data_IF_678621066692
#
_entry.id   IF_678621066692
#
_cell.length_a   1.000
_cell.length_b   1.000
_cell.length_c   1.000
_cell.angle_alpha   90.00
_cell.angle_beta   90.00
_cell.angle_gamma   90.00
#
_symmetry.space_group_name_H-M   'P 1'
#
loop_
_entity.id
_entity.type
_entity.pdbx_description
1 polymer ?
#
# COMPACT_ATOMS: atom_id res chain seq x y z
N UNK A 1 5.86 -23.93 -19.59
CA UNK A 1 6.29 -25.24 -19.94
C UNK A 1 5.11 -26.13 -20.13
N UNK A 2 4.60 -26.49 -18.35
CA UNK A 2 2.99 -27.13 -18.39
C UNK A 2 2.42 -27.31 -19.34
N UNK A 3 1.59 -26.27 -19.41
CA UNK A 3 0.52 -25.35 -20.37
C UNK A 3 1.10 -25.77 -21.74
N UNK A 4 1.89 -25.57 -22.16
CA UNK A 4 2.33 -25.64 -23.61
C UNK A 4 2.41 -27.16 -23.93
N UNK A 5 2.98 -28.19 -23.14
CA UNK A 5 2.66 -29.53 -22.98
C UNK A 5 0.93 -29.84 -23.38
N UNK A 6 0.38 -29.50 -22.40
CA UNK A 6 -1.28 -30.24 -22.24
C UNK A 6 -1.66 -29.83 -23.65
N UNK A 7 -1.17 -28.52 -24.07
CA UNK A 7 -1.90 -27.77 -25.46
C UNK A 7 -1.73 -28.83 -26.33
N UNK A 8 0.08 -29.20 -26.47
CA UNK A 8 0.13 -30.32 -27.73
C UNK A 8 -0.25 -31.66 -27.06
N UNK A 9 -0.42 -32.17 -26.48
CA UNK A 9 -1.09 -33.21 -25.47
C UNK A 9 -3.14 -33.19 -26.66
N UNK A 10 -3.37 -32.17 -26.12
CA UNK A 10 -4.73 -31.94 -26.84
C UNK A 10 -4.78 -31.49 -28.19
N UNK A 11 -4.16 -31.21 -28.89
CA UNK A 11 -3.82 -31.17 -29.93
C UNK A 11 -3.99 -32.99 -30.86
N UNK A 12 -2.96 -33.12 -29.81
CA UNK A 12 -2.12 -35.19 -30.73
C UNK A 12 -3.38 -36.08 -30.81
N UNK A 13 -4.57 -35.93 -29.57
CA UNK A 13 -5.78 -36.35 -28.97
C UNK A 13 -6.62 -36.06 -29.79
N UNK A 14 -6.79 -34.62 -30.64
CA UNK A 14 -7.58 -34.42 -31.90
C UNK A 14 -8.58 -33.63 -30.67
N UNK A 15 -8.30 -33.31 -29.39
CA UNK A 15 -9.91 -32.83 -28.17
C UNK A 15 -10.10 -31.77 -28.84
N UNK A 16 -11.68 -31.91 -28.54
CA UNK A 16 -12.53 -29.87 -28.80
C UNK A 16 -11.71 -29.26 -28.43
N UNK A 17 -10.76 -28.21 -29.23
CA UNK A 17 -9.91 -26.72 -28.65
C UNK A 17 -10.82 -26.26 -27.27
N UNK A 18 -12.20 -26.14 -27.11
CA UNK A 18 -13.00 -25.66 -26.46
C UNK A 18 -12.97 -26.06 -25.19
N UNK A 19 -12.83 -27.29 -25.25
CA UNK A 19 -13.09 -27.78 -24.00
C UNK A 19 -11.28 -27.24 -23.06
N UNK A 20 -10.66 -27.21 -23.52
CA UNK A 20 -9.12 -27.41 -23.00
C UNK A 20 -9.03 -26.02 -22.05
N UNK A 21 -9.49 -24.47 -21.92
CA UNK A 21 -9.98 -23.91 -20.81
C UNK A 21 -10.68 -24.28 -19.77
N UNK A 22 -11.16 -25.26 -19.54
CA UNK A 22 -12.33 -25.87 -18.88
C UNK A 22 -11.42 -26.81 -17.82
N UNK A 23 -10.28 -27.52 -18.81
CA UNK A 23 -9.30 -28.80 -18.01
C UNK A 23 -8.45 -27.94 -17.65
N UNK A 24 -7.89 -26.70 -18.00
CA UNK A 24 -6.81 -26.19 -17.31
C UNK A 24 -7.29 -25.53 -15.66
N UNK A 25 -9.46 -24.91 -16.30
CA UNK A 25 -9.30 -24.14 -15.01
C UNK A 25 -9.48 -25.62 -13.77
N UNK A 26 -9.80 -26.56 -14.19
CA UNK A 26 -10.34 -27.53 -13.46
C UNK A 26 -9.13 -28.26 -12.91
N UNK A 27 -7.58 -28.08 -13.52
CA UNK A 27 -6.56 -28.33 -12.90
C UNK A 27 -5.79 -27.83 -11.98
N UNK A 28 -6.17 -26.53 -12.14
CA UNK A 28 -6.00 -25.17 -11.16
C UNK A 28 -7.01 -25.15 -9.82
N UNK A 29 -8.62 -25.97 -10.10
CA UNK A 29 -8.99 -26.15 -8.52
C UNK A 29 -8.11 -27.19 -8.09
N UNK A 30 -8.15 -28.19 -9.11
CA UNK A 30 -7.75 -29.64 -8.22
C UNK A 30 -6.41 -29.70 -7.43
N UNK A 31 -5.19 -28.46 -8.26
CA UNK A 31 -3.73 -27.83 -7.46
C UNK A 31 -4.16 -27.32 -6.39
N UNK A 32 -5.12 -26.56 -6.09
CA UNK A 32 -5.71 -25.98 -5.18
C UNK A 32 -6.01 -26.60 -4.13
N UNK A 33 -6.99 -27.37 -4.27
CA UNK A 33 -7.68 -28.08 -3.26
C UNK A 33 -6.35 -29.38 -2.62
N UNK A 34 -5.73 -30.10 -3.43
CA UNK A 34 -4.43 -31.03 -3.01
C UNK A 34 -3.12 -30.44 -2.31
N UNK A 35 -3.06 -28.74 -2.89
CA UNK A 35 -2.50 -27.93 -1.64
C UNK A 35 -2.61 -27.66 -0.39
N UNK A 36 -4.42 -27.05 -0.30
CA UNK A 36 -4.82 -26.78 0.43
C UNK A 36 -5.03 -27.84 1.28
N UNK A 37 -5.07 -29.15 1.68
CA UNK A 37 -4.88 -30.71 2.72
C UNK A 37 -3.69 -30.92 2.39
N UNK A 38 -2.37 -30.53 1.77
CA UNK A 38 -1.12 -31.21 1.95
C UNK A 38 -0.45 -30.34 2.43
N UNK A 39 -0.59 -29.18 1.93
CA UNK A 39 0.87 -27.86 2.56
C UNK A 39 -0.31 -26.84 3.08
N UNK A 40 -1.22 -26.83 4.34
CA UNK A 40 -2.21 -26.01 4.46
C UNK A 40 -1.56 -24.79 5.63
N UNK A 41 -0.43 -24.81 5.73
CA UNK A 41 0.42 -23.32 5.98
C UNK A 41 0.60 -23.09 4.91
N UNK A 42 1.00 -23.64 3.76
CA UNK A 42 1.58 -22.53 2.67
C UNK A 42 0.08 -22.07 1.89
N UNK A 43 -0.88 -22.64 1.81
CA UNK A 43 -2.20 -22.18 1.57
C UNK A 43 -3.09 -21.25 2.19
N UNK A 44 -2.54 -21.01 3.89
CA UNK A 44 -2.82 -19.91 4.58
C UNK A 44 -2.44 -18.73 4.25
N UNK A 45 -0.69 -18.58 4.13
CA UNK A 45 -0.01 -17.73 3.47
C UNK A 45 -0.52 -17.03 2.17
N UNK A 46 -0.58 -17.84 1.26
CA UNK A 46 -1.15 -17.60 -0.38
C UNK A 46 -2.23 -16.67 -0.12
N UNK A 47 -3.20 -17.36 0.80
CA UNK A 47 -4.32 -17.07 0.96
C UNK A 47 -4.87 -15.27 1.43
N UNK A 48 -3.64 -15.35 2.83
CA UNK A 48 -3.80 -14.06 3.41
C UNK A 48 -2.97 -13.22 2.64
N UNK A 49 -2.05 -13.42 2.12
CA UNK A 49 -1.36 -12.05 1.39
C UNK A 49 -1.65 -12.19 -0.15
N UNK A 50 -2.89 -12.93 -0.72
CA UNK A 50 -3.49 -12.31 -1.56
C UNK A 50 -4.71 -11.56 -1.56
N UNK A 51 -5.03 -11.74 -0.44
CA UNK A 51 -6.37 -11.28 -0.03
C UNK A 51 -5.58 -9.79 0.88
N UNK A 52 -5.11 -9.76 1.36
CA UNK A 52 -3.86 -8.41 2.12
C UNK A 52 -3.40 -7.20 1.06
N UNK A 53 -3.17 -8.00 -0.36
CA UNK A 53 -2.53 -7.22 -1.44
C UNK A 53 -4.14 -6.86 -2.33
N UNK A 54 -4.69 -7.78 -2.46
CA UNK A 54 -5.85 -6.86 -3.62
C UNK A 54 -7.22 -7.54 -3.14
N UNK A 55 -7.32 -7.59 -1.93
CA UNK A 55 -8.55 -7.82 -1.17
C UNK A 55 -9.29 -6.69 -0.84
N UNK A 56 -8.72 -5.24 -1.47
CA UNK A 56 -9.71 -4.30 -0.88
C UNK A 56 -10.02 -4.23 0.61
N UNK A 57 -8.90 -4.73 1.66
CA UNK A 57 -8.88 -5.12 2.99
C UNK A 57 -8.22 -4.73 3.75
N UNK A 58 -7.98 -3.64 4.17
CA UNK A 58 -6.78 -3.04 5.54
C UNK A 58 -7.53 -3.52 7.08
N UNK A 59 -6.60 -4.06 7.37
CA UNK A 59 -6.89 -5.13 9.05
C UNK A 59 -6.91 -3.31 10.34
N UNK A 60 -7.64 -3.73 10.78
CA UNK A 60 -7.45 -2.52 11.61
C UNK A 60 -6.10 -1.90 12.14
N UNK A 61 -4.78 -2.62 12.51
CA UNK A 61 -3.73 -2.52 12.83
C UNK A 61 -3.01 -2.28 11.45
N UNK A 62 -3.49 -2.61 10.21
CA UNK A 62 -2.96 -1.89 9.05
C UNK A 62 -3.80 -0.23 8.96
N UNK A 63 -5.07 -0.16 9.48
CA UNK A 63 -5.49 1.33 9.09
C UNK A 63 -5.02 2.20 10.35
N UNK A 64 -3.80 1.95 10.98
CA UNK A 64 -3.32 3.52 11.62
C UNK A 64 -1.77 3.27 10.80
N UNK A 65 -1.19 2.82 10.26
CA UNK A 65 -0.56 3.15 9.26
C UNK A 65 -0.86 3.92 8.00
N UNK A 66 -0.05 5.04 7.95
CA UNK A 66 -0.88 6.06 6.86
C UNK A 66 -1.06 4.90 5.54
N UNK A 67 -0.24 4.90 4.85
CA UNK A 67 0.30 4.04 3.88
C UNK A 67 -0.63 2.59 3.55
N UNK A 68 -0.98 2.14 4.45
CA UNK A 68 -2.10 0.77 3.99
C UNK A 68 -3.12 1.00 4.58
N UNK A 69 -4.01 2.55 4.26
CA UNK A 69 -5.11 3.13 4.09
C UNK A 69 -5.48 2.71 2.37
N UNK A 70 -7.09 2.27 2.53
CA UNK A 70 -7.65 2.16 0.83
C UNK A 70 -7.60 3.63 0.42
N UNK A 71 -7.12 3.60 -0.82
CA UNK A 71 -6.77 5.14 -1.50
C UNK A 71 -7.76 6.00 -1.53
N UNK A 72 -9.44 5.03 -1.58
CA UNK A 72 -10.52 6.11 -1.59
C UNK A 72 -11.27 6.26 -0.22
N UNK A 73 -10.68 5.88 0.75
CA UNK A 73 -11.54 6.28 2.14
C UNK A 73 -11.43 7.46 2.63
N UNK A 74 -10.43 8.57 2.24
CA UNK A 74 -10.35 9.62 2.59
C UNK A 74 -11.05 11.59 2.01
N UNK A 75 -12.06 11.01 1.19
CA UNK A 75 -12.74 11.87 0.12
C UNK A 75 -13.30 11.33 -0.69
N UNK A 76 -14.01 12.37 -1.27
CA UNK A 76 -14.62 12.02 -2.88
C UNK A 76 -13.50 11.02 -3.85
N UNK A 77 -13.96 10.34 -4.62
CA UNK A 77 -13.35 9.25 -5.46
C UNK A 77 -12.84 9.86 -6.02
N UNK A 78 -13.56 10.66 -7.08
CA UNK A 78 -13.11 11.60 -8.10
C UNK A 78 -11.95 12.62 -7.49
N UNK A 79 -12.31 13.25 -6.54
CA UNK A 79 -11.01 14.14 -5.80
C UNK A 79 -9.82 13.52 -5.76
N UNK A 80 -10.00 12.31 -5.10
CA UNK A 80 -8.74 11.62 -4.68
C UNK A 80 -7.94 11.36 -5.87
N UNK A 81 -8.42 10.48 -6.51
CA UNK A 81 -7.90 10.00 -8.38
C UNK A 81 -7.42 11.26 -9.21
N UNK A 82 -7.68 12.51 -8.91
CA UNK A 82 -7.77 13.82 -9.82
C UNK A 82 -6.46 14.33 -9.01
N UNK A 83 -6.49 14.42 -7.76
CA UNK A 83 -5.01 14.75 -6.89
C UNK A 83 -3.81 14.40 -7.22
N UNK A 84 -4.40 12.94 -7.44
CA UNK A 84 -3.03 12.13 -7.56
C UNK A 84 -2.49 12.17 -8.93
N UNK A 85 -3.26 11.57 -9.87
CA UNK A 85 -3.25 11.52 -11.49
C UNK A 85 -3.92 12.15 -12.70
N UNK A 86 -4.53 13.13 -12.00
CA UNK A 86 -5.41 14.29 -13.07
C UNK A 86 -6.50 13.47 -14.18
N UNK A 87 -6.36 13.75 -15.05
CA UNK A 87 -6.79 13.15 -16.27
C UNK A 87 -6.01 12.19 -17.41
N UNK A 88 -4.97 11.66 -16.43
CA UNK A 88 -4.05 10.42 -17.16
C UNK A 88 -5.22 9.28 -16.20
N UNK A 89 -5.26 8.67 -15.06
CA UNK A 89 -6.57 8.11 -14.73
C UNK A 89 -7.29 8.20 -15.86
N UNK A 90 -8.01 8.55 -15.48
CA UNK A 90 -9.55 8.92 -16.65
C UNK A 90 -9.30 8.35 -18.36
N UNK A 91 -8.32 8.70 -18.93
CA UNK A 91 -7.63 8.47 -19.99
C UNK A 91 -7.46 7.00 -20.02
N UNK A 92 -6.45 6.55 -18.97
CA UNK A 92 -6.16 5.36 -19.22
C UNK A 92 -6.84 3.91 -19.04
N UNK A 93 -8.04 4.70 -18.12
CA UNK A 93 -9.10 3.74 -18.01
C UNK A 93 -10.10 3.29 -18.95
N UNK A 94 -10.34 4.42 -19.84
CA UNK A 94 -10.95 4.65 -21.20
C UNK A 94 -10.19 3.27 -22.54
N UNK A 95 -8.94 3.57 -22.17
CA UNK A 95 -8.56 3.32 -23.35
C UNK A 95 -8.64 1.23 -23.06
N UNK A 96 -8.57 1.18 -21.35
CA UNK A 96 -8.59 -0.53 -21.23
C UNK A 96 -10.04 -1.11 -21.59
N UNK A 97 -11.11 0.22 -21.46
CA UNK A 97 -12.62 -0.40 -21.14
C UNK A 97 -12.74 -0.31 -22.98
N UNK A 98 -12.36 0.88 -23.48
CA UNK A 98 -12.64 0.66 -25.28
C UNK A 98 -11.69 -0.76 -25.90
N UNK A 99 -10.41 -0.87 -25.45
CA UNK A 99 -9.74 -1.90 -25.78
C UNK A 99 -10.42 -3.14 -25.51
N UNK A 100 -10.76 -3.67 -24.09
CA UNK A 100 -11.71 -5.09 -24.16
C UNK A 100 -13.75 -4.95 -24.98
N UNK A 101 -13.80 -3.69 -25.16
CA UNK A 101 -15.33 -3.16 -25.74
C UNK A 101 -15.29 -2.95 -26.49
N UNK A 102 -14.71 -2.70 -27.23
CA UNK A 102 -14.97 -2.17 -29.05
C UNK A 102 -14.82 -3.84 -29.78
N UNK A 103 -14.25 -4.65 -29.35
CA UNK A 103 -14.08 -6.11 -30.05
C UNK A 103 -15.73 -6.88 -30.27
N UNK A 104 -15.97 -6.58 -28.68
CA UNK A 104 -17.41 -7.18 -28.26
C UNK A 104 -18.40 -6.60 -28.92
N UNK A 105 -18.70 -5.49 -28.83
CA UNK A 105 -19.97 -4.17 -29.36
C UNK A 105 -19.67 -4.46 -30.93
N UNK A 106 -18.41 -4.28 -31.47
CA UNK A 106 -18.51 -4.15 -33.24
C UNK A 106 -18.33 -5.59 -33.52
N UNK A 107 -18.96 -6.82 -32.72
CA UNK A 107 -19.30 -8.16 -33.34
C UNK A 107 -20.69 -7.93 -34.18
N UNK A 108 -20.64 -8.70 -35.03
CA UNK A 108 -22.18 -9.38 -35.93
C UNK A 108 -22.81 -9.79 -35.04
N UNK A 109 -22.52 -10.68 -34.01
CA UNK A 109 -23.37 -11.43 -33.27
C UNK A 109 -24.08 -10.43 -32.00
N UNK A 110 -25.28 -10.53 -31.64
CA UNK A 110 -26.17 -9.50 -30.85
C UNK A 110 -25.42 -9.89 -29.69
N UNK A 111 -25.26 -11.34 -29.30
CA UNK A 111 -24.94 -11.79 -27.76
C UNK A 111 -23.36 -11.06 -27.10
N UNK A 112 -22.62 -11.18 -28.13
CA UNK A 112 -21.34 -10.14 -27.92
C UNK A 112 -21.52 -8.89 -27.26
N UNK A 113 -22.30 -7.77 -27.78
CA UNK A 113 -22.84 -6.46 -27.77
C UNK A 113 -23.40 -6.79 -26.30
N UNK A 114 -24.59 -7.59 -26.02
CA UNK A 114 -25.35 -7.36 -24.79
C UNK A 114 -24.52 -8.42 -24.13
N UNK A 115 -22.99 -9.20 -24.19
CA UNK A 115 -22.68 -9.30 -23.19
C UNK A 115 -21.71 -8.48 -22.33
N UNK A 116 -21.11 -7.37 -23.29
CA UNK A 116 -20.27 -6.28 -23.14
C UNK A 116 -21.24 -4.75 -21.93
N UNK A 117 -22.46 -4.68 -22.56
CA UNK A 117 -23.88 -4.07 -22.07
C UNK A 117 -23.79 -4.98 -20.55
N UNK A 118 -24.13 -6.19 -20.24
CA UNK A 118 -24.02 -6.65 -19.26
C UNK A 118 -22.95 -6.34 -17.96
N UNK A 119 -21.76 -6.83 -18.77
CA UNK A 119 -20.26 -6.52 -17.56
C UNK A 119 -20.44 -5.12 -17.51
N UNK A 120 -20.50 -3.80 -18.33
CA UNK A 120 -20.63 -2.43 -17.99
C UNK A 120 -22.03 -2.17 -16.75
N UNK A 121 -23.22 -2.95 -16.98
CA UNK A 121 -24.32 -2.72 -16.18
C UNK A 121 -23.76 -3.62 -14.48
N UNK A 122 -23.11 -4.66 -14.52
CA UNK A 122 -22.54 -5.56 -13.45
C UNK A 122 -21.71 -4.62 -12.59
N UNK A 123 -20.33 -4.06 -13.33
CA UNK A 123 -19.43 -3.62 -12.60
C UNK A 123 -20.02 -2.35 -11.80
N UNK A 124 -20.99 -1.45 -12.98
CA UNK A 124 -21.14 -0.15 -12.47
C UNK A 124 -22.48 -0.47 -11.25
N UNK A 125 -23.15 -1.76 -11.57
CA UNK A 125 -24.08 -2.06 -10.45
C UNK A 125 -23.34 -2.32 -8.96
N UNK A 126 -22.13 -3.37 -9.07
CA UNK A 126 -21.58 -3.71 -7.68
C UNK A 126 -21.24 -1.77 -6.85
N UNK A 127 -21.02 -1.03 -7.81
CA UNK A 127 -20.91 0.39 -7.30
C UNK A 127 -22.15 1.20 -6.34
N UNK A 128 -23.21 1.20 -7.61
CA UNK A 128 -24.00 2.04 -7.28
C UNK A 128 -25.53 1.23 -6.21
N UNK A 129 -25.08 -0.54 -6.40
CA UNK A 129 -26.02 -0.66 -5.16
C UNK A 129 -25.17 -1.11 -4.27
N UNK A 130 -23.85 -0.78 -3.35
CA UNK A 130 -23.06 -1.07 -2.55
C UNK A 130 -23.87 -2.01 -1.65
N UNK A 131 -24.76 -1.66 -0.89
CA UNK A 131 -25.54 -2.19 0.18
C UNK A 131 -26.49 -3.12 -0.20
N UNK A 132 -26.69 -3.70 -1.54
CA UNK A 132 -27.42 -4.80 -1.93
C UNK A 132 -26.41 -5.95 -2.14
N UNK A 133 -25.19 -5.30 -3.04
CA UNK A 133 -23.98 -6.12 -3.03
C UNK A 133 -23.21 -6.91 -2.18
N UNK A 134 -23.18 -6.20 -0.73
CA UNK A 134 -22.97 -6.99 0.29
C UNK A 134 -23.54 -7.48 1.22
N UNK A 135 -24.70 -7.38 1.01
CA UNK A 135 -25.84 -8.42 1.20
C UNK A 135 -25.75 -9.70 0.90
N UNK A 136 -25.76 -9.75 -0.43
CA UNK A 136 -25.80 -11.06 -1.55
C UNK A 136 -24.53 -11.80 -1.56
N UNK A 137 -22.96 -10.94 -1.30
CA UNK A 137 -21.14 -11.33 -0.87
C UNK A 137 -22.08 -12.11 0.63
N UNK A 138 -22.26 -11.57 1.19
CA UNK A 138 -23.27 -12.31 2.90
C UNK A 138 -23.45 -13.57 2.83
N UNK A 139 -24.70 -13.66 2.24
CA UNK A 139 -25.71 -14.48 1.71
C UNK A 139 -24.96 -15.78 1.27
N UNK A 140 -24.50 -15.73 0.09
CA UNK A 140 -23.43 -16.54 -0.33
C UNK A 140 -22.05 -17.13 0.35
N UNK A 141 -21.59 -16.06 1.61
CA UNK A 141 -20.85 -16.86 2.52
C UNK A 141 -19.13 -15.88 1.95
N UNK A 142 -19.19 -15.14 0.63
CA UNK A 142 -18.48 -13.98 0.44
C UNK A 142 -18.10 -13.24 0.78
N UNK A 143 -16.62 -12.68 1.09
CA UNK A 143 -16.23 -11.01 1.64
C UNK A 143 -16.67 -10.55 0.07
N UNK A 144 -17.42 -8.96 0.55
CA UNK A 144 -17.98 -8.64 -0.69
C UNK A 144 -16.86 -8.56 -1.43
N UNK A 145 -15.65 -7.81 -1.40
CA UNK A 145 -14.16 -7.69 -2.17
C UNK A 145 -13.63 -8.79 -3.06
N UNK A 146 -13.73 -9.91 -2.37
CA UNK A 146 -13.33 -11.44 -2.71
C UNK A 146 -14.30 -11.66 -4.13
N UNK A 147 -15.62 -11.70 -3.49
CA UNK A 147 -16.76 -11.32 -4.65
C UNK A 147 -16.65 -10.90 -5.92
N UNK A 148 -15.73 -9.21 -5.50
CA UNK A 148 -15.76 -8.49 -6.73
C UNK A 148 -14.62 -8.84 -7.36
N UNK A 149 -13.17 -9.31 -7.40
CA UNK A 149 -12.68 -10.09 -7.74
C UNK A 149 -12.64 -10.78 -8.92
N UNK A 150 -13.75 -11.65 -8.13
CA UNK A 150 -14.46 -13.13 -8.59
C UNK A 150 -15.30 -12.60 -10.25
N UNK A 151 -16.56 -11.75 -9.72
CA UNK A 151 -16.31 -11.72 -11.16
C UNK A 151 -16.23 -10.49 -11.96
N UNK A 152 -15.12 -10.06 -11.18
CA UNK A 152 -13.99 -9.12 -12.87
C UNK A 152 -13.37 -10.06 -13.33
N UNK A 153 -13.05 -11.23 -12.64
CA UNK A 153 -12.47 -12.35 -13.22
C UNK A 153 -12.99 -12.95 -14.07
N UNK A 154 -13.97 -13.61 -13.87
CA UNK A 154 -15.40 -14.29 -14.62
C UNK A 154 -15.63 -13.33 -15.78
N UNK A 155 -15.77 -12.17 -15.69
CA UNK A 155 -15.96 -11.31 -16.59
C UNK A 155 -15.01 -11.14 -17.83
N UNK A 156 -13.28 -11.12 -17.14
CA UNK A 156 -12.31 -11.15 -18.07
C UNK A 156 -12.05 -12.29 -18.79
N UNK A 157 -12.45 -13.25 -18.37
CA UNK A 157 -13.01 -14.74 -19.04
C UNK A 157 -13.75 -15.13 -19.73
N UNK A 158 -14.70 -14.66 -19.31
CA UNK A 158 -15.64 -14.45 -20.38
C UNK A 158 -15.74 -13.89 -21.80
N UNK A 159 -15.08 -12.16 -21.26
CA UNK A 159 -14.81 -11.67 -22.84
C UNK A 159 -13.54 -12.57 -23.57
N UNK A 160 -12.98 -13.33 -23.17
CA UNK A 160 -11.93 -14.02 -23.96
C UNK A 160 -12.81 -15.65 -24.74
N UNK A 161 -13.65 -16.12 -23.73
CA UNK A 161 -14.42 -17.21 -24.81
C UNK A 161 -15.76 -16.54 -26.20
N UNK A 162 -15.62 -14.86 -25.99
CA UNK A 162 -16.37 -14.52 -26.73
C UNK A 162 -15.94 -13.87 -27.97
N UNK A 163 -14.84 -13.40 -27.83
CA UNK A 163 -13.49 -13.15 -28.48
C UNK A 163 -11.95 -13.17 -28.08
N UNK A 164 -11.46 -13.15 -29.43
CA UNK A 164 -9.96 -13.73 -29.08
C UNK A 164 -9.09 -12.40 -29.52
N UNK A 165 -9.14 -12.05 -27.91
CA UNK A 165 -7.57 -11.08 -27.97
C UNK A 165 -6.37 -11.15 -28.42
N UNK A 166 -5.55 -10.55 -28.96
CA UNK A 166 -4.62 -10.85 -28.81
C UNK A 166 -3.62 -10.88 -27.21
N UNK A 167 -2.69 -11.98 -27.09
CA UNK A 167 -2.17 -12.41 -25.57
C UNK A 167 -1.58 -11.51 -24.82
N UNK A 168 -0.87 -10.56 -25.35
CA UNK A 168 0.12 -9.84 -25.05
C UNK A 168 -0.69 -8.60 -24.76
N UNK A 169 -1.81 -8.03 -25.34
CA UNK A 169 -2.30 -6.84 -24.95
C UNK A 169 -3.72 -7.04 -24.10
N UNK A 170 -4.12 -8.47 -24.07
CA UNK A 170 -4.84 -9.20 -23.08
C UNK A 170 -4.18 -9.06 -21.63
N UNK A 171 -3.05 -9.43 -21.94
CA UNK A 171 -1.88 -9.69 -20.39
C UNK A 171 -1.74 -7.90 -20.03
N UNK A 172 -1.70 -6.99 -20.49
CA UNK A 172 -1.94 -5.93 -20.09
C UNK A 172 -3.02 -4.88 -19.59
N UNK A 173 -3.89 -5.53 -19.63
CA UNK A 173 -5.34 -5.27 -19.38
C UNK A 173 -5.54 -5.74 -17.88
N UNK A 174 -4.99 -7.01 -18.11
CA UNK A 174 -5.28 -8.34 -16.52
C UNK A 174 -4.22 -7.46 -15.42
N UNK A 175 -2.79 -7.93 -16.32
CA UNK A 175 -1.78 -6.93 -15.07
C UNK A 175 -2.13 -5.57 -14.85
N UNK A 176 -2.84 -4.65 -15.49
CA UNK A 176 -3.10 -2.82 -15.28
C UNK A 176 -4.46 -3.41 -14.09
N UNK A 177 -5.17 -3.85 -14.58
CA UNK A 177 -6.12 -4.19 -13.57
C UNK A 177 -6.02 -4.89 -12.09
N UNK A 178 -5.21 -5.98 -11.95
CA UNK A 178 -4.57 -6.37 -10.62
C UNK A 178 -3.61 -5.47 -10.09
N UNK A 179 -2.61 -4.77 -10.90
CA UNK A 179 -2.27 -3.39 -9.90
C UNK A 179 -2.93 -2.65 -9.44
N UNK A 180 -4.34 -1.61 -10.38
CA UNK A 180 -5.19 -0.98 -9.80
C UNK A 180 -6.34 -1.33 -8.78
N UNK A 181 -6.56 -2.83 -8.65
CA UNK A 181 -7.45 -3.05 -7.66
C UNK A 181 -6.35 -3.13 -6.05
N UNK A 182 -4.65 -3.43 -6.27
CA UNK A 182 -3.77 -3.36 -5.33
C UNK A 182 -3.67 -2.14 -4.59
N UNK A 183 -3.59 -0.91 -5.57
CA UNK A 183 -3.36 0.27 -5.23
C UNK A 183 -4.78 1.19 -4.50
N UNK A 184 -5.64 0.51 -4.97
CA UNK A 184 -6.90 1.27 -4.90
C UNK A 184 -7.19 0.18 -2.87
N UNK A 185 -6.94 -0.83 -3.20
CA UNK A 185 -6.30 -1.50 -1.76
C UNK A 185 -5.80 -0.59 -0.64
N UNK A 186 -4.50 -0.61 -0.92
CA UNK A 186 -3.52 0.14 -0.07
C UNK A 186 -2.99 1.14 -0.68
N UNK A 187 -2.62 2.26 -0.38
CA UNK A 187 -2.01 3.63 -0.86
C UNK A 187 -0.24 3.70 -1.11
N UNK A 188 0.14 2.46 -0.36
CA UNK A 188 1.49 1.83 -0.91
C UNK A 188 1.91 1.08 -2.05
N UNK A 189 1.08 0.72 -2.81
CA UNK A 189 0.96 -0.04 -4.02
C UNK A 189 0.66 1.52 -5.25
N UNK A 190 0.08 2.70 -5.07
CA UNK A 190 0.01 3.79 -5.69
C UNK A 190 1.61 4.21 -6.99
N UNK A 191 2.76 3.67 -6.60
CA UNK A 191 3.50 3.78 -7.48
C UNK A 191 3.74 2.94 -8.35
N UNK A 192 3.38 1.31 -7.91
CA UNK A 192 2.67 0.44 -9.17
C UNK A 192 1.82 1.02 -10.59
N UNK A 193 0.63 2.03 -9.81
CA UNK A 193 -0.33 2.29 -10.39
C UNK A 193 -0.17 3.55 -11.38
N UNK A 194 1.07 4.12 -11.01
CA UNK A 194 1.50 5.14 -11.98
C UNK A 194 2.13 4.61 -13.24
N UNK A 195 2.70 3.72 -13.06
CA UNK A 195 3.53 2.68 -14.67
C UNK A 195 2.40 2.21 -15.51
N UNK A 196 1.18 2.00 -14.66
CA UNK A 196 0.19 1.07 -15.28
C UNK A 196 -0.41 2.62 -16.10
N UNK A 197 -0.83 3.47 -14.97
CA UNK A 197 -1.16 5.02 -15.81
C UNK A 197 -1.08 5.33 -16.86
N UNK A 198 0.37 5.69 -17.29
CA UNK A 198 1.03 6.16 -17.80
C UNK A 198 1.13 4.97 -19.53
N UNK A 199 1.13 3.92 -19.65
CA UNK A 199 1.39 3.05 -20.52
C UNK A 199 -0.27 3.55 -21.05
N UNK A 200 -1.22 2.80 -20.21
CA UNK A 200 -2.43 2.93 -20.69
C UNK A 200 -2.72 4.24 -21.19
N UNK A 201 -2.83 5.65 -20.43
CA UNK A 201 -2.55 7.04 -21.36
C UNK A 201 -2.18 7.00 -22.48
N UNK A 202 -0.93 6.23 -22.83
CA UNK A 202 -0.17 6.14 -23.96
C UNK A 202 -0.83 5.32 -25.00
N UNK A 203 -0.95 4.61 -24.56
CA UNK A 203 -2.62 3.67 -25.26
C UNK A 203 -3.77 4.62 -26.11
N UNK A 204 -4.42 4.99 -25.29
CA UNK A 204 -5.11 6.15 -24.97
C UNK A 204 -5.05 7.06 -26.25
N UNK A 205 -3.76 7.58 -26.22
CA UNK A 205 -3.65 8.76 -27.47
C UNK A 205 -3.04 8.04 -28.64
N UNK A 206 -2.56 6.96 -28.92
CA UNK A 206 -2.51 5.93 -29.93
C UNK A 206 -3.44 5.45 -30.22
N UNK A 207 -4.66 5.07 -29.67
CA UNK A 207 -5.83 4.58 -30.13
C UNK A 207 -6.65 6.11 -30.72
N UNK A 208 -6.57 7.20 -30.28
CA UNK A 208 -7.13 8.35 -30.57
C UNK A 208 -6.16 8.53 -31.31
N UNK A 209 -5.11 8.38 -31.99
CA UNK A 209 -3.98 8.87 -32.82
C UNK A 209 -4.63 8.26 -34.44
N UNK A 210 -5.17 6.75 -34.23
CA UNK A 210 -5.26 5.75 -35.16
C UNK A 210 -6.77 6.20 -35.70
N UNK A 211 -7.58 6.92 -35.16
CA UNK A 211 -8.60 7.16 -35.46
C UNK A 211 -9.03 8.49 -36.09
N UNK A 212 -7.94 9.08 -36.10
CA UNK A 212 -8.26 10.30 -36.74
C UNK A 212 -6.95 10.51 -37.97
N UNK A 213 -6.23 9.55 -38.57
CA UNK A 213 -5.32 9.29 -38.96
C UNK A 213 -3.89 10.11 -38.92
N UNK A 214 -3.74 10.06 -37.65
CA UNK A 214 -2.89 11.27 -36.97
C UNK A 214 -0.94 10.47 -37.50
N UNK A 215 -1.36 9.14 -37.42
CA UNK A 215 -0.17 8.53 -37.74
C UNK A 215 0.57 8.40 -39.00
N UNK A 216 -0.34 8.86 -40.01
CA UNK A 216 0.23 9.13 -41.68
C UNK A 216 0.30 10.61 -41.70
N UNK A 217 -0.01 11.08 -40.67
CA UNK A 217 -0.08 13.16 -40.66
C UNK A 217 1.13 13.42 -40.03
N UNK A 218 2.13 12.40 -39.10
CA UNK A 218 3.57 12.60 -38.78
C UNK A 218 4.25 12.16 -39.36
N UNK A 219 4.28 11.05 -40.02
CA UNK A 219 5.06 10.49 -40.83
C UNK A 219 5.25 11.56 -42.17
N UNK A 220 3.64 11.90 -42.98
CA UNK A 220 4.21 13.17 -43.40
C UNK A 220 4.46 14.40 -43.39
N UNK A 221 4.36 14.90 -41.95
CA UNK A 221 5.47 16.26 -41.63
C UNK A 221 6.70 16.09 -41.58
N UNK A 222 7.59 15.03 -41.93
CA UNK A 222 8.79 14.45 -42.18
C UNK A 222 9.47 14.75 -43.97
N UNK A 223 7.62 15.06 -44.25
CA UNK A 223 8.09 14.70 -46.11
C UNK A 223 7.10 15.75 -46.63
N UNK A 224 5.93 17.03 -46.30
CA UNK A 224 5.27 18.12 -46.50
C UNK A 224 4.03 18.79 -45.77
N UNK A 225 4.53 20.06 -45.50
CA UNK A 225 3.66 20.59 -44.57
C UNK A 225 2.28 21.00 -45.10
N UNK A 226 1.52 20.21 -45.95
CA UNK A 226 0.41 20.42 -46.30
C UNK A 226 -1.04 19.73 -46.45
N UNK A 227 -0.46 18.51 -45.24
CA UNK A 227 -1.20 17.24 -45.49
C UNK A 227 -2.70 17.67 -43.78
N UNK A 228 -2.33 18.13 -43.04
CA UNK A 228 -2.91 18.23 -41.53
C UNK A 228 -4.33 18.59 -42.06
N UNK A 229 -5.39 18.38 -41.49
CA UNK A 229 -6.85 18.70 -41.54
C UNK A 229 -6.72 19.91 -40.20
N UNK A 230 -7.20 21.24 -40.32
CA UNK A 230 -6.87 22.32 -39.08
C UNK A 230 -7.75 21.45 -38.05
N UNK A 231 -8.97 20.60 -37.88
CA UNK A 231 -9.27 19.96 -36.74
C UNK A 231 -8.33 18.77 -36.11
N UNK A 232 -7.60 18.13 -37.06
CA UNK A 232 -6.47 17.07 -36.21
C UNK A 232 -5.67 17.88 -35.64
N UNK A 233 -5.09 18.94 -35.66
CA UNK A 233 -3.92 19.60 -35.21
C UNK A 233 -4.85 20.61 -34.13
N UNK A 234 -6.29 20.73 -33.94
CA UNK A 234 -6.58 21.16 -33.17
C UNK A 234 -6.97 19.45 -31.93
N UNK A 235 -7.09 18.42 -32.39
CA UNK A 235 -7.47 17.54 -31.09
C UNK A 235 -6.10 17.00 -30.79
N UNK A 236 -4.91 17.21 -31.56
CA UNK A 236 -3.79 17.07 -31.11
C UNK A 236 -3.20 17.79 -30.21
N UNK A 237 -3.30 18.63 -30.26
CA UNK A 237 -3.15 20.31 -29.47
C UNK A 237 -4.17 19.80 -28.24
N UNK A 238 -5.38 19.82 -28.32
CA UNK A 238 -6.61 19.23 -26.91
C UNK A 238 -5.97 18.30 -26.19
N UNK A 239 -5.36 17.33 -26.77
CA UNK A 239 -5.36 16.22 -25.84
C UNK A 239 -3.90 16.28 -25.11
N UNK A 240 -2.54 16.83 -25.88
CA UNK A 240 -1.76 17.72 -25.39
C UNK A 240 -2.38 18.50 -24.40
N UNK A 241 -3.07 19.43 -24.06
CA UNK A 241 -3.22 20.51 -23.34
C UNK A 241 -4.34 19.60 -21.98
N UNK A 242 -5.36 18.61 -22.36
CA UNK A 242 -5.71 17.83 -21.55
C UNK A 242 -4.92 17.09 -20.71
N UNK A 243 -3.83 16.62 -21.18
CA UNK A 243 -3.30 15.20 -20.38
C UNK A 243 -2.57 16.49 -19.60
N UNK A 244 -1.88 17.38 -20.34
CA UNK A 244 -0.38 17.76 -19.48
C UNK A 244 -0.45 18.84 -18.62
N UNK A 245 -1.70 19.89 -19.04
CA UNK A 245 -2.69 21.48 -19.00
C UNK A 245 -3.15 21.73 -17.61
N UNK A 246 -3.78 20.15 -17.01
CA UNK A 246 -3.96 19.81 -15.49
C UNK A 246 -2.65 19.47 -14.35
N UNK A 247 -1.56 19.42 -14.90
CA UNK A 247 -0.33 19.39 -14.73
C UNK A 247 0.82 20.64 -14.44
N UNK A 248 0.15 22.12 -15.48
CA UNK A 248 0.92 23.31 -15.54
C UNK A 248 0.00 23.88 -14.84
N UNK A 249 -0.86 24.24 -15.03
CA UNK A 249 -1.97 25.55 -14.65
C UNK A 249 -2.53 25.60 -13.78
N UNK A 250 -2.80 24.10 -12.77
CA UNK A 250 -3.13 23.83 -11.13
C UNK A 250 -2.73 24.30 -10.12
N UNK A 251 -3.02 25.69 -10.11
CA UNK A 251 -2.29 25.93 -8.29
C UNK A 251 -3.06 25.69 -6.92
N UNK A 252 -3.66 24.41 -7.11
CA UNK A 252 -4.53 23.65 -6.29
C UNK A 252 -3.85 23.36 -4.75
N UNK A 253 -4.20 23.26 -3.82
CA UNK A 253 -3.64 22.60 -2.38
C UNK A 253 -2.58 21.17 -2.69
N UNK A 254 -3.24 20.31 -4.28
CA UNK A 254 -2.81 19.39 -3.88
C UNK A 254 -1.86 18.97 -4.58
N UNK A 255 -0.53 19.54 -4.53
CA UNK A 255 0.81 18.88 -4.73
C UNK A 255 0.51 17.81 -6.16
N UNK A 256 0.95 18.30 -7.48
CA UNK A 256 1.23 16.91 -7.96
C UNK A 256 2.56 15.62 -7.31
N UNK A 257 2.16 14.68 -8.07
CA UNK A 257 3.31 13.44 -7.34
C UNK A 257 4.75 14.21 -7.56
N UNK A 258 5.05 14.75 -8.74
CA UNK A 258 6.22 15.33 -9.67
C UNK A 258 6.90 16.40 -8.35
N UNK A 259 6.05 17.33 -8.45
CA UNK A 259 6.24 18.87 -7.37
C UNK A 259 6.44 17.89 -5.98
N UNK A 260 6.00 17.04 -5.60
CA UNK A 260 6.29 16.23 -4.31
C UNK A 260 7.65 15.61 -4.21
N UNK A 261 8.22 15.13 -5.19
CA UNK A 261 9.01 14.29 -5.50
C UNK A 261 10.18 15.16 -5.62
N UNK A 262 9.78 16.35 -6.27
CA UNK A 262 11.01 17.55 -6.41
C UNK A 262 11.36 18.17 -4.91
N UNK A 263 10.49 18.62 -4.11
CA UNK A 263 10.58 18.12 -2.45
C UNK A 263 10.84 17.65 -1.66
N UNK A 264 11.44 16.40 -2.23
CA UNK A 264 11.93 15.35 -1.46
C UNK A 264 13.67 15.78 -0.77
N UNK A 265 13.65 15.81 0.49
CA UNK A 265 14.77 15.71 1.54
C UNK A 265 14.85 15.05 2.69
N UNK A 266 16.02 15.27 3.38
CA UNK A 266 16.05 14.94 4.67
C UNK A 266 15.16 15.56 5.56
N UNK A 267 14.37 14.41 5.97
CA UNK A 267 12.54 14.55 6.44
C UNK A 267 12.58 15.01 8.06
N UNK A 268 11.76 14.27 8.83
CA UNK A 268 12.10 14.63 10.40
C UNK A 268 13.01 14.00 11.16
N UNK A 269 14.51 13.36 10.21
CA UNK A 269 15.32 13.16 10.86
C UNK A 269 16.42 14.11 11.11
N UNK A 270 16.18 15.20 10.49
CA UNK A 270 17.16 16.33 10.83
C UNK A 270 16.73 17.15 12.32
N UNK A 271 15.89 16.30 12.93
CA UNK A 271 15.25 17.29 14.47
C UNK A 271 15.95 15.97 14.99
N UNK A 272 15.93 15.00 14.72
CA UNK A 272 16.76 14.07 15.56
C UNK A 272 18.07 14.25 15.66
N UNK A 273 18.91 14.58 14.81
CA UNK A 273 20.39 14.23 14.24
C UNK A 273 21.02 14.91 15.56
N UNK A 274 20.77 15.92 16.23
CA UNK A 274 21.95 16.26 17.09
C UNK A 274 21.79 15.20 18.21
N UNK A 275 20.13 14.90 18.82
CA UNK A 275 20.07 14.35 19.70
C UNK A 275 20.54 12.41 19.40
N UNK A 276 20.98 12.06 18.61
CA UNK A 276 21.25 10.78 17.83
C UNK A 276 22.84 11.16 17.63
N UNK A 277 23.57 11.97 17.25
CA UNK A 277 24.76 12.26 17.66
C UNK A 277 25.46 12.48 18.75
N UNK A 278 24.45 13.06 19.76
CA UNK A 278 24.92 12.80 21.02
C UNK A 278 24.93 11.57 21.85
N UNK A 279 23.82 10.63 21.69
CA UNK A 279 23.65 9.50 22.02
C UNK A 279 24.97 8.40 21.49
N UNK A 280 25.02 9.12 19.99
CA UNK A 280 26.49 8.03 19.79
C UNK A 280 27.62 8.21 20.17
N UNK A 281 28.15 9.56 20.77
CA UNK A 281 29.37 10.30 21.16
C UNK A 281 29.23 9.91 22.71
N UNK A 282 28.28 10.47 23.18
CA UNK A 282 28.57 10.36 24.91
C UNK A 282 27.82 9.00 25.78
N UNK A 283 26.68 8.18 24.81
CA UNK A 283 26.53 6.85 25.53
C UNK A 283 27.78 5.42 25.68
N UNK A 284 27.62 4.64 26.42
CA UNK A 284 28.83 3.55 25.94
C UNK A 284 27.95 2.69 24.68
N UNK A 285 29.29 2.34 23.93
CA UNK A 285 29.04 1.23 22.58
C UNK A 285 28.29 0.19 23.50
N UNK A 286 27.29 -0.70 22.90
CA UNK A 286 27.09 -1.99 22.58
C UNK A 286 27.58 -2.70 23.02
N UNK A 287 27.63 -3.21 24.46
CA UNK A 287 29.21 -4.55 24.38
C UNK A 287 30.37 -3.96 25.36
N UNK A 288 30.16 -2.47 25.74
CA UNK A 288 31.05 -2.05 26.72
C UNK A 288 30.65 -1.32 28.05
N UNK A 289 29.31 -1.71 27.97
CA UNK A 289 28.40 -0.74 29.19
C UNK A 289 28.77 -1.66 30.54
N UNK A 290 29.28 -1.19 31.60
CA UNK A 290 29.72 -1.27 33.01
C UNK A 290 30.99 -2.36 33.00
N UNK A 291 31.75 -3.02 31.47
CA UNK A 291 33.09 -3.54 31.55
C UNK A 291 34.01 -2.68 30.70
N UNK A 292 33.66 -1.24 30.62
CA UNK A 292 34.68 -0.57 29.55
C UNK A 292 35.62 -0.83 28.90
N UNK A 293 35.75 -2.41 28.60
CA UNK A 293 36.35 -2.73 27.58
C UNK A 293 35.96 -3.01 25.81
N UNK A 294 36.94 -1.71 25.05
CA UNK A 294 36.65 -1.70 23.96
C UNK A 294 36.38 -2.36 23.05
N UNK A 295 37.20 -3.33 23.68
CA UNK A 295 37.57 -5.02 22.51
C UNK A 295 36.24 -5.74 22.44
N UNK A 296 35.39 -6.01 23.20
CA UNK A 296 33.84 -6.18 23.60
C UNK A 296 32.62 -5.52 22.58
N UNK A 297 32.87 -4.19 22.27
CA UNK A 297 32.00 -3.04 21.42
C UNK A 297 31.62 -4.15 20.01
N UNK A 298 30.28 -3.55 20.20
CA UNK A 298 29.39 -4.33 18.91
C UNK A 298 29.76 -3.32 18.33
N UNK A 299 29.91 -3.97 16.58
CA UNK A 299 30.90 -3.37 15.26
C UNK A 299 29.20 -3.04 14.62
N UNK A 300 28.85 -2.43 14.00
CA UNK A 300 27.61 -2.27 13.34
C UNK A 300 27.45 -2.86 11.94
N UNK A 301 28.69 -2.65 11.48
CA UNK A 301 28.95 -3.22 10.24
C UNK A 301 29.38 -4.70 10.27
N UNK A 302 30.08 -5.39 10.96
CA UNK A 302 30.10 -6.70 11.01
C UNK A 302 28.68 -7.94 10.78
N UNK A 303 29.24 -8.94 10.20
CA UNK A 303 28.21 -10.15 10.26
C UNK A 303 28.23 -11.02 11.66
N UNK A 304 26.69 -10.84 11.80
CA UNK A 304 26.53 -11.92 13.08
C UNK A 304 25.66 -13.13 12.39
N UNK A 305 25.94 -14.19 13.52
CA UNK A 305 25.01 -15.59 13.06
C UNK A 305 23.64 -14.75 13.29
N UNK A 306 22.88 -15.65 12.79
CA UNK A 306 21.28 -15.42 12.75
C UNK A 306 21.11 -16.74 13.99
N UNK A 307 20.63 -16.72 14.87
CA UNK A 307 20.13 -18.56 15.55
C UNK A 307 19.17 -18.97 14.76
N UNK A 308 18.82 -20.19 14.48
CA UNK A 308 17.62 -20.73 13.74
C UNK A 308 16.42 -20.87 14.59
N UNK A 309 16.29 -20.66 16.03
CA UNK A 309 14.91 -21.12 16.06
C UNK A 309 15.18 -19.88 17.48
N UNK A 310 15.98 -19.08 17.88
CA UNK A 310 16.03 -18.36 19.01
C UNK A 310 15.91 -16.64 18.97
N UNK A 311 16.47 -15.60 19.94
CA UNK A 311 16.99 -14.73 19.56
C UNK A 311 18.38 -14.62 19.85
N UNK A 312 18.69 -13.66 19.54
CA UNK A 312 20.39 -13.51 19.15
C UNK A 312 20.92 -13.03 20.50
N UNK A 313 21.47 -13.57 20.93
CA UNK A 313 22.61 -13.88 21.82
C UNK A 313 23.03 -12.93 22.18
N UNK A 314 23.02 -11.63 23.04
CA UNK A 314 23.83 -10.27 22.90
C UNK A 314 24.91 -10.22 24.28
N UNK A 315 26.11 -9.97 23.86
CA UNK A 315 26.82 -9.88 24.33
C UNK A 315 27.01 -9.08 25.76
N UNK A 316 28.15 -9.47 27.20
CA UNK A 316 27.54 -8.47 27.83
C UNK A 316 27.89 -7.33 27.94
N UNK A 317 27.16 -6.37 28.65
CA UNK A 317 27.15 -4.60 28.16
C UNK A 317 26.29 -4.41 26.99
N UNK A 318 25.84 -5.49 26.35
CA UNK A 318 24.98 -4.87 25.28
C UNK A 318 23.72 -4.41 26.11
N UNK A 319 23.10 -3.28 25.48
CA UNK A 319 21.81 -2.85 25.78
C UNK A 319 20.79 -2.27 24.92
N UNK A 320 19.65 -2.01 25.04
CA UNK A 320 18.30 -1.60 24.52
C UNK A 320 18.32 0.25 24.58
N UNK A 321 17.78 0.20 23.28
CA UNK A 321 16.65 1.81 23.68
C UNK A 321 15.36 1.91 23.08
N UNK A 322 14.61 2.22 24.26
CA UNK A 322 13.26 2.20 23.80
C UNK A 322 13.16 3.36 23.10
N UNK A 323 12.03 3.48 21.87
CA UNK A 323 11.39 4.62 21.12
C UNK A 323 10.37 3.69 20.45
N UNK A 324 9.23 5.20 19.83
CA UNK A 324 8.25 4.63 19.07
C UNK A 324 9.03 3.95 17.52
N UNK A 325 8.22 2.63 17.38
CA UNK A 325 8.84 1.75 16.11
C UNK A 325 9.47 2.62 14.76
N UNK A 326 8.70 3.74 14.43
CA UNK A 326 9.15 4.63 13.48
C UNK A 326 10.48 5.08 13.72
N UNK A 327 11.00 5.17 14.92
CA UNK A 327 12.47 5.65 14.57
C UNK A 327 13.87 4.84 15.06
N UNK A 328 13.50 3.60 14.95
CA UNK A 328 14.33 2.64 15.27
C UNK A 328 16.03 2.63 14.21
N UNK A 329 15.40 2.72 12.93
CA UNK A 329 16.08 2.97 11.92
C UNK A 329 17.22 3.89 12.25
N UNK A 330 16.83 4.78 12.46
CA UNK A 330 17.66 5.85 13.37
C UNK A 330 18.59 6.24 14.23
N UNK A 331 17.88 5.63 15.13
CA UNK A 331 19.00 4.73 16.54
C UNK A 331 19.99 3.92 15.91
N UNK A 332 19.67 2.99 15.30
CA UNK A 332 20.33 2.27 14.41
C UNK A 332 21.21 2.88 13.79
N UNK A 333 21.47 3.81 12.72
CA UNK A 333 22.24 4.38 11.43
C UNK A 333 23.05 5.41 12.49
N UNK A 334 22.61 6.13 12.68
CA UNK A 334 22.79 7.46 13.51
C UNK A 334 23.05 7.24 15.37
N UNK A 335 22.34 6.77 15.72
CA UNK A 335 22.90 6.59 17.19
C UNK A 335 23.68 5.58 17.30
N UNK A 336 24.08 4.76 16.35
CA UNK A 336 24.74 3.39 16.55
C UNK A 336 24.34 2.26 17.74
N UNK A 337 23.11 2.30 17.99
CA UNK A 337 22.43 1.72 19.33
C UNK A 337 21.10 0.88 19.11
N UNK A 338 21.23 -0.29 19.89
CA UNK A 338 20.16 -1.18 19.31
C UNK A 338 18.69 -0.67 19.63
N UNK A 339 18.26 -0.50 18.63
CA UNK A 339 16.44 -0.33 19.29
C UNK A 339 15.36 -1.28 19.79
N UNK A 340 14.46 -1.46 20.88
CA UNK A 340 13.70 -2.37 21.23
C UNK A 340 12.66 -2.42 20.20
N UNK A 341 12.57 -1.31 19.26
CA UNK A 341 11.42 -1.81 18.19
C UNK A 341 11.66 -0.91 16.90
N UNK A 342 11.58 -1.23 15.44
CA UNK A 342 12.05 -0.97 14.30
C UNK A 342 10.75 -0.84 13.07
N UNK A 343 11.02 0.12 11.91
CA UNK A 343 10.19 0.22 11.27
C UNK A 343 9.83 -0.92 10.10
N UNK A 344 10.34 -2.18 10.54
CA UNK A 344 9.47 -3.19 10.18
C UNK A 344 8.85 -3.92 11.23
N UNK A 345 8.09 -3.17 12.22
CA UNK A 345 6.47 -3.25 12.96
C UNK A 345 7.11 -4.38 14.12
N UNK A 346 8.96 -5.40 14.13
CA UNK A 346 9.21 -5.28 15.04
C UNK A 346 9.19 -4.78 16.41
N UNK A 347 8.62 -5.41 17.59
CA UNK A 347 8.83 -4.60 19.02
C UNK A 347 7.95 -3.59 18.88
N UNK A 348 6.83 -3.20 18.13
CA UNK A 348 5.62 -1.89 17.86
C UNK A 348 4.78 -2.39 19.08
N UNK A 349 4.51 -3.72 19.17
CA UNK A 349 2.94 -3.91 20.72
C UNK A 349 4.07 -4.02 22.01
N UNK A 350 5.00 -4.42 22.35
CA UNK A 350 5.63 -3.94 23.12
C UNK A 350 5.74 -2.90 23.70
N UNK A 351 6.30 -2.00 22.33
CA UNK A 351 7.04 -0.29 22.84
C UNK A 351 5.62 0.37 22.71
N UNK A 352 4.30 0.04 22.14
CA UNK A 352 3.08 0.50 22.88
C UNK A 352 2.83 0.43 24.42
N UNK A 353 3.04 -0.92 24.93
CA UNK A 353 2.80 -0.99 26.02
C UNK A 353 3.25 -0.03 27.15
N UNK A 354 4.89 0.15 26.93
CA UNK A 354 5.53 0.89 27.15
C UNK A 354 4.95 2.89 27.47
N UNK A 355 4.50 2.70 26.28
CA UNK A 355 4.53 4.40 26.07
C UNK A 355 2.67 4.41 26.71
N UNK A 356 1.90 3.84 27.12
CA UNK A 356 0.92 3.37 27.23
C UNK A 356 0.65 3.41 28.45
N UNK A 357 1.70 3.01 29.16
CA UNK A 357 1.69 2.64 30.94
C UNK A 357 0.98 3.48 31.76
N UNK A 358 0.44 3.15 32.50
CA UNK A 358 -0.30 4.21 33.52
C UNK A 358 0.57 4.88 34.55
N UNK A 359 1.67 3.84 34.63
CA UNK A 359 2.63 4.06 36.08
C UNK A 359 4.04 3.75 35.58
N UNK A 360 5.33 4.19 36.34
CA UNK A 360 6.45 3.30 36.20
C UNK A 360 6.65 1.87 35.97
N UNK A 361 6.13 1.56 37.16
CA UNK A 361 5.92 0.17 37.21
C UNK A 361 5.67 -1.27 36.36
N UNK A 362 4.37 -0.78 35.73
CA UNK A 362 4.33 -1.22 34.56
C UNK A 362 4.46 -0.60 33.06
N UNK A 363 5.38 0.17 33.07
CA UNK A 363 6.30 0.55 32.03
C UNK A 363 7.74 -0.03 32.58
N UNK A 364 8.06 -0.49 33.85
CA UNK A 364 9.29 -1.03 34.01
C UNK A 364 9.04 -3.06 33.33
N UNK A 365 7.75 -2.97 33.91
CA UNK A 365 7.59 -4.62 33.56
C UNK A 365 7.13 -4.98 32.09
N UNK A 366 6.89 -3.89 30.91
CA UNK A 366 6.80 -3.71 30.02
C UNK A 366 7.81 -3.40 28.72
N UNK A 367 8.88 -3.26 29.73
CA UNK A 367 10.45 -2.95 28.44
C UNK A 367 10.70 -4.30 28.98
N UNK A 368 10.70 -5.05 30.03
CA UNK A 368 11.02 -6.43 30.58
C UNK A 368 10.78 -7.44 29.93
N UNK A 369 9.57 -7.44 29.62
CA UNK A 369 8.79 -8.40 28.38
C UNK A 369 9.43 -9.29 26.73
N UNK A 370 9.72 -8.18 26.79
CA UNK A 370 10.84 -8.57 25.47
C UNK A 370 12.53 -9.28 25.75
N UNK A 371 12.65 -8.84 26.66
CA UNK A 371 13.78 -8.83 27.21
C UNK A 371 14.47 -10.61 27.88
N UNK A 372 15.72 -10.83 26.96
CA UNK A 372 15.94 -12.17 27.75
C UNK A 372 16.83 -12.07 29.11
N UNK A 373 17.18 -13.49 29.59
CA UNK A 373 18.05 -12.95 30.85
C UNK A 373 19.12 -12.23 30.76
N UNK A 374 19.50 -11.02 31.07
CA UNK A 374 20.94 -10.45 31.64
C UNK A 374 20.68 -9.56 30.48
N UNK A 375 19.23 -9.46 29.49
CA UNK A 375 19.19 -7.94 28.32
C UNK A 375 18.82 -7.48 29.24
N UNK A 376 18.82 -5.70 29.26
CA UNK A 376 18.59 -4.53 29.21
C UNK A 376 17.74 -3.31 28.54
N UNK A 377 17.24 -2.82 29.20
CA UNK A 377 16.94 -1.26 28.01
C UNK A 377 17.39 -0.16 28.83
N UNK A 378 18.31 0.72 28.36
CA UNK A 378 19.15 1.34 28.77
C UNK A 378 18.62 3.12 29.10
N UNK A 379 18.12 3.17 27.72
CA UNK A 379 18.05 4.48 27.58
C UNK A 379 16.43 4.42 27.23
N UNK A 380 15.63 5.68 27.11
CA UNK A 380 14.55 5.74 26.29
C UNK A 380 14.53 6.80 25.28
N UNK A 381 14.05 7.23 23.66
CA UNK A 381 13.80 8.15 23.75
C UNK A 381 12.97 8.21 23.36
N UNK A 382 12.27 10.25 23.38
CA UNK A 382 10.75 10.80 23.22
C UNK A 382 10.93 11.85 22.14
N UNK A 383 10.00 12.31 21.56
CA UNK A 383 10.03 13.27 20.67
C UNK A 383 8.80 14.09 21.30
N UNK A 384 8.54 15.04 21.00
CA UNK A 384 7.36 16.52 20.72
C UNK A 384 5.48 15.29 20.28
N UNK A 385 5.97 14.71 19.06
CA UNK A 385 5.11 13.62 18.30
C UNK A 385 4.39 12.97 19.07
N UNK A 386 5.21 11.82 19.69
CA UNK A 386 4.77 10.97 20.52
C UNK A 386 3.99 11.39 21.93
N UNK A 387 4.62 12.95 22.19
CA UNK A 387 2.95 13.23 23.33
C UNK A 387 2.02 14.38 23.17
N UNK A 388 2.07 14.39 21.50
CA UNK A 388 1.08 15.31 21.15
C UNK A 388 0.12 14.92 20.82
N UNK A 389 -1.37 15.03 21.03
CA UNK A 389 -3.02 14.12 20.92
C UNK A 389 -3.02 14.23 19.56
N UNK A 390 -2.66 15.41 18.75
CA UNK A 390 -2.87 15.68 17.55
C UNK A 390 -2.04 15.10 16.44
N UNK A 391 -0.79 14.25 16.91
CA UNK A 391 0.22 13.61 16.10
C UNK A 391 0.65 12.11 16.47
N UNK A 392 1.08 12.02 16.78
CA UNK A 392 1.56 9.82 17.28
C UNK A 392 1.21 9.70 18.47
N UNK A 393 1.07 10.47 19.79
CA UNK A 393 0.25 10.19 20.93
C UNK A 393 -0.64 9.17 20.95
N UNK A 394 -1.66 9.17 19.83
CA UNK A 394 -2.43 8.10 19.88
C UNK A 394 -2.27 6.52 19.02
N UNK A 395 -1.38 6.84 18.26
CA UNK A 395 -0.80 5.43 17.71
C UNK A 395 -0.54 4.57 18.05
N UNK A 396 -0.37 4.33 19.19
CA UNK A 396 0.31 3.23 20.20
C UNK A 396 -0.97 2.37 20.44
N UNK A 397 -2.54 3.12 20.70
CA UNK A 397 -3.43 2.69 21.04
C UNK A 397 -3.78 1.40 19.86
N UNK A 398 -3.61 1.38 19.08
CA UNK A 398 -3.95 -0.27 17.98
C UNK A 398 -3.10 -0.79 17.89
N UNK A 399 -1.96 -0.80 18.92
CA UNK A 399 -0.84 -2.24 19.10
C UNK A 399 -1.75 -3.23 20.68
N UNK A 400 -2.66 -2.16 21.24
CA UNK A 400 -3.10 -2.53 22.65
C UNK A 400 -4.66 -2.86 22.52
N UNK A 401 -4.78 -4.00 22.86
CA UNK A 401 -6.44 -4.27 22.84
C UNK A 401 -7.46 -3.99 23.97
N UNK A 402 -6.05 -3.56 24.78
CA UNK A 402 -7.22 -3.22 25.78
C UNK A 402 -7.62 -1.84 26.26
N UNK A 403 -6.79 -0.84 25.18
CA UNK A 403 -7.01 0.60 25.59
C UNK A 403 -7.96 0.51 23.82
N UNK A 404 -8.29 2.31 24.09
CA UNK A 404 -9.01 2.89 23.00
C UNK A 404 -8.27 4.75 22.91
N UNK A 405 -8.54 4.86 22.06
CA UNK A 405 -7.86 6.75 21.66
C UNK A 405 -8.79 7.56 22.55
N UNK A 406 -10.19 7.23 22.85
CA UNK A 406 -10.45 7.36 23.59
C UNK A 406 -10.28 7.65 25.10
N UNK A 407 -10.10 6.75 26.03
CA UNK A 407 -9.00 6.32 26.71
C UNK A 407 -7.81 8.13 27.09
N UNK A 408 -7.31 8.21 26.23
CA UNK A 408 -6.38 9.17 26.94
C UNK A 408 -6.57 10.45 26.04
N UNK A 409 -7.63 10.59 24.80
CA UNK A 409 -7.68 11.92 24.22
C UNK A 409 -9.11 12.16 23.80
N UNK A 410 -9.57 13.39 24.23
CA UNK A 410 -10.74 13.73 24.18
C UNK A 410 -10.78 14.98 22.90
N UNK A 411 -11.75 14.90 22.20
CA UNK A 411 -12.24 15.78 20.75
C UNK A 411 -12.86 17.20 21.65
N UNK A 412 -12.50 18.48 21.69
CA UNK A 412 -13.44 19.42 22.15
C UNK A 412 -13.85 20.31 20.52
N UNK A 413 -14.69 20.26 20.49
CA UNK A 413 -15.49 21.11 19.07
C UNK A 413 -15.43 22.61 19.45
N UNK A 414 -14.42 23.89 19.31
CA UNK A 414 -14.69 25.22 19.59
C UNK A 414 -15.80 25.78 19.02
N UNK A 415 -16.90 26.60 19.87
CA UNK A 415 -18.12 27.28 19.18
C UNK A 415 -17.71 28.53 18.51
N UNK A 416 -18.07 28.24 16.92
CA UNK A 416 -17.65 29.62 16.46
C UNK A 416 -18.90 29.90 16.01
N UNK A 417 -19.23 31.47 15.59
CA UNK A 417 -20.23 32.32 15.48
C UNK A 417 -20.81 31.56 14.23
N UNK A 418 -20.19 30.40 13.48
CA UNK A 418 -20.40 29.86 12.20
C UNK A 418 -21.41 28.36 12.67
N UNK A 419 -21.66 27.77 13.62
CA UNK A 419 -21.27 26.57 13.99
C UNK A 419 -20.36 26.36 14.44
N UNK A 420 -20.02 25.20 14.64
CA UNK A 420 -18.32 23.90 15.16
C UNK A 420 -17.25 24.11 14.45
N UNK A 421 -16.19 24.77 14.90
CA UNK A 421 -15.28 24.82 14.71
C UNK A 421 -14.05 23.50 14.07
N UNK A 422 -13.00 23.47 13.56
CA UNK A 422 -12.46 22.39 13.63
C UNK A 422 -11.85 22.00 15.09
N UNK A 423 -12.04 20.38 15.03
CA UNK A 423 -11.92 19.39 16.46
C UNK A 423 -10.97 20.31 16.89
N UNK A 424 -10.57 20.26 17.95
CA UNK A 424 -8.84 20.66 19.28
C UNK A 424 -8.74 19.44 19.81
N UNK A 425 -7.91 18.71 19.90
CA UNK A 425 -7.86 17.49 20.61
C UNK A 425 -6.78 17.53 22.37
N UNK A 426 -7.60 17.08 23.10
CA UNK A 426 -7.27 17.09 24.68
C UNK A 426 -6.41 16.08 25.05
N UNK A 427 -5.52 15.91 25.79
CA UNK A 427 -4.70 14.61 26.80
C UNK A 427 -5.75 14.39 27.83
N UNK A 428 -6.25 13.53 28.31
CA UNK A 428 -6.81 13.58 29.89
C UNK A 428 -5.51 13.78 30.67
N UNK A 429 -6.13 14.65 31.94
CA UNK A 429 -5.11 15.21 32.79
C UNK A 429 -4.33 13.35 33.70
N UNK A 430 -3.20 13.40 33.37
CA UNK A 430 -2.43 12.38 33.80
C UNK A 430 -2.30 11.80 32.82
N UNK A 431 -2.34 12.08 31.72
CA UNK A 431 -1.79 11.15 30.81
C UNK A 431 -0.12 11.44 30.21
N UNK A 432 0.80 10.96 30.46
CA UNK A 432 2.31 11.02 30.92
C UNK A 432 2.70 9.71 30.16
N UNK A 433 4.16 10.34 29.69
CA UNK A 433 4.68 8.71 29.63
C UNK A 433 5.64 9.08 30.43
N UNK A 434 5.39 7.53 30.85
CA UNK A 434 6.10 6.74 32.84
C UNK A 434 7.74 7.31 32.15
N UNK A 435 8.18 7.58 33.24
CA UNK A 435 9.82 7.69 33.43
C UNK A 435 9.90 6.03 33.59
N UNK A 436 11.13 5.46 33.49
CA UNK A 436 11.62 3.82 33.79
C UNK A 436 12.23 3.97 34.68
N UNK A 437 12.25 3.14 35.87
CA UNK A 437 12.77 3.42 36.82
C UNK A 437 14.10 3.36 36.99
N UNK A 438 15.18 3.86 38.42
CA UNK A 438 16.26 4.63 38.77
C UNK A 438 17.77 3.73 37.66
N UNK A 439 17.49 2.75 36.89
CA UNK A 439 18.52 2.37 36.30
C UNK A 439 18.16 3.11 34.44
N UNK A 440 16.82 3.32 33.88
CA UNK A 440 16.85 3.23 32.75
C UNK A 440 16.88 4.99 32.49
N UNK A 441 17.54 5.63 31.69
CA UNK A 441 17.63 7.41 31.43
C UNK A 441 17.04 7.62 30.03
N UNK A 442 16.20 8.42 30.34
CA UNK A 442 15.12 9.21 29.61
C UNK A 442 15.85 10.64 28.47
N UNK A 443 16.08 10.54 27.59
CA UNK A 443 16.29 11.23 26.45
C UNK A 443 15.16 12.16 25.76
N UNK A 444 14.98 13.45 25.78
CA UNK A 444 14.25 13.98 25.07
C UNK A 444 14.88 14.27 23.87
N UNK A 445 14.15 14.18 22.43
CA UNK A 445 14.72 14.69 21.33
C UNK A 445 14.60 16.33 21.36
N UNK A 446 15.41 17.17 21.02
CA UNK A 446 15.26 18.32 20.90
C UNK A 446 13.99 19.31 19.75
#
# INVERSE_FOLDING_TARGET
>A
MFLAWLAREWEQRSLERARYPAAVGGLLIAIGIVTAVVLPGLTGTIRTNLLRFVGLSAGAATRTIGEAQPFLAGGSPFQTIYSEYRLAFFTALTAAVTFLGRPLIRSDETRDTVYAAAAIALVGGIYLARPVYNRLAGVVGFNPQVLGILIVAALLIGATLRYRYDADRFYLIVWGAFITSAAFTQVRFNYYLATVVAIFTALFVAQVASYIDLRETADSISESTRQIEGWQAIVAVTLVFALIGPFIVWSGPTLAAWQTGGQNGPGAVTVWDDSLEWMNKETPEPGTLGTGTQDQAMNPTKTYDRPADSDYDYPEGAYGVQSWWDYGHWITVQGERIPNANPFQEGAAEAADYLLAPNETAAADALNQKMAEGDETRYVMVDWKMVTPGSKFAAPTVFNDNVSRSDFIEPAYPRTERGYGRPIHFAHSGTTIARSSDSTRTMAVQ
#
